data_IF_817390811442
#
_entry.id   IF_817390811442
#
_cell.length_a   1.000
_cell.length_b   1.000
_cell.length_c   1.000
_cell.angle_alpha   90.00
_cell.angle_beta   90.00
_cell.angle_gamma   90.00
#
_symmetry.space_group_name_H-M   'P 1'
#
loop_
_entity.id
_entity.type
_entity.pdbx_description
1 polymer ?
#
# COMPACT_ATOMS: atom_id res chain seq x y z
N UNK A 1 -27.05 -18.97 -7.63
CA UNK A 1 -25.89 -18.48 -8.33
C UNK A 1 -25.16 -16.90 -8.49
N UNK A 2 -26.10 -16.26 -8.75
CA UNK A 2 -25.33 -15.04 -8.83
C UNK A 2 -25.18 -14.19 -7.41
N UNK A 3 -26.51 -14.58 -6.34
CA UNK A 3 -26.59 -13.86 -5.19
C UNK A 3 -25.31 -14.47 -4.08
N UNK A 4 -24.75 -15.87 -4.85
CA UNK A 4 -23.48 -16.19 -3.34
C UNK A 4 -22.37 -15.68 -4.01
N UNK A 5 -21.97 -14.68 -5.38
CA UNK A 5 -20.85 -14.24 -6.19
C UNK A 5 -21.36 -12.61 -5.72
N UNK A 6 -22.19 -11.95 -5.71
CA UNK A 6 -22.49 -10.94 -4.97
C UNK A 6 -21.86 -10.54 -3.81
N UNK A 7 -22.37 -11.70 -2.86
CA UNK A 7 -22.36 -11.74 -1.35
C UNK A 7 -20.90 -11.88 -1.07
N UNK A 8 -20.08 -13.00 -1.83
CA UNK A 8 -19.16 -12.99 -1.68
C UNK A 8 -18.01 -12.20 -1.90
N UNK A 9 -18.58 -11.39 -3.17
CA UNK A 9 -18.11 -9.96 -3.70
C UNK A 9 -18.06 -8.95 -2.66
N UNK A 10 -19.10 -8.54 -2.15
CA UNK A 10 -19.07 -7.58 -0.82
C UNK A 10 -17.62 -7.99 0.06
N UNK A 11 -17.74 -9.16 -0.06
CA UNK A 11 -16.41 -9.42 1.25
C UNK A 11 -15.25 -9.35 0.99
N UNK A 12 -14.43 -9.39 -0.16
CA UNK A 12 -13.23 -8.92 -0.73
C UNK A 12 -13.51 -7.34 -1.00
N UNK A 13 -14.85 -7.18 -1.57
CA UNK A 13 -15.03 -5.66 -1.74
C UNK A 13 -14.76 -4.88 -0.45
N UNK A 14 -15.50 -5.24 0.56
CA UNK A 14 -15.32 -4.49 1.91
C UNK A 14 -13.03 -4.54 2.24
N UNK A 15 -12.65 -5.15 2.15
CA UNK A 15 -11.29 -5.43 2.06
C UNK A 15 -10.58 -3.73 1.23
N UNK A 16 -11.31 -4.01 -0.02
CA UNK A 16 -10.50 -3.10 -1.05
C UNK A 16 -11.18 -1.97 -0.71
N UNK A 17 -12.33 -1.69 -0.18
CA UNK A 17 -13.22 -0.24 0.02
C UNK A 17 -12.00 0.27 1.48
N UNK A 18 -12.18 -0.68 2.42
CA UNK A 18 -11.46 -0.19 3.81
C UNK A 18 -10.07 0.58 2.93
N UNK A 19 -9.12 -0.02 2.21
CA UNK A 19 -7.41 -0.28 2.04
C UNK A 19 -7.76 1.14 1.03
N UNK A 20 -8.89 0.74 0.08
CA UNK A 20 -8.89 2.32 -0.74
C UNK A 20 -9.55 3.30 0.02
N UNK A 21 -10.15 3.47 0.77
CA UNK A 21 -10.31 4.36 2.04
C UNK A 21 -9.45 5.10 2.78
N UNK A 22 -8.62 4.03 2.66
CA UNK A 22 -7.25 4.48 3.82
C UNK A 22 -6.11 4.96 2.95
N UNK A 23 -5.98 4.63 1.64
CA UNK A 23 -5.48 5.50 0.46
C UNK A 23 -5.88 6.96 -0.33
N UNK A 24 -7.49 7.14 0.33
CA UNK A 24 -8.18 8.44 -0.26
C UNK A 24 -7.55 9.01 0.84
N UNK A 25 -7.47 8.81 2.38
CA UNK A 25 -7.57 9.65 3.37
C UNK A 25 -5.98 9.99 3.35
N UNK A 26 -5.25 8.94 3.04
CA UNK A 26 -3.47 9.47 2.96
C UNK A 26 -3.86 10.68 2.05
N UNK A 27 -3.69 10.24 0.90
CA UNK A 27 -3.56 11.02 -0.54
C UNK A 27 -4.82 12.55 -0.23
N UNK A 28 -5.90 12.29 0.57
CA UNK A 28 -6.00 14.03 0.90
C UNK A 28 -5.60 14.47 1.82
N UNK A 29 -5.13 14.17 2.94
CA UNK A 29 -3.74 14.71 3.54
C UNK A 29 -2.63 15.58 2.98
N UNK A 30 -1.83 14.11 2.45
CA UNK A 30 -0.79 14.70 1.99
C UNK A 30 -0.30 15.31 0.29
N UNK A 31 -1.46 14.69 -0.55
CA UNK A 31 -1.06 15.24 -1.80
C UNK A 31 -0.73 13.93 -2.51
N UNK A 32 0.10 13.35 -2.28
CA UNK A 32 0.65 12.15 -2.65
C UNK A 32 0.03 10.97 -2.33
N UNK A 33 -0.07 9.79 -3.38
CA UNK A 33 -0.08 8.94 -3.43
C UNK A 33 0.43 7.64 -2.65
N UNK A 34 0.35 7.04 -1.59
CA UNK A 34 1.12 6.29 -0.90
C UNK A 34 1.29 4.84 -1.44
N UNK A 35 2.38 4.30 -2.14
CA UNK A 35 2.35 2.88 -2.81
C UNK A 35 3.56 1.82 -1.16
N UNK A 36 3.08 2.45 -0.38
CA UNK A 36 3.83 2.09 0.94
C UNK A 36 2.28 1.28 1.59
N UNK A 37 1.01 1.22 1.36
CA UNK A 37 0.02 0.88 1.52
C UNK A 37 -0.17 0.02 2.15
N UNK A 38 0.43 -1.16 0.92
CA UNK A 38 -0.37 -2.47 0.68
C UNK A 38 1.32 -3.43 2.05
N UNK A 39 2.27 -2.84 2.07
CA UNK A 39 3.50 -2.82 2.58
C UNK A 39 2.99 -3.13 4.27
N UNK A 40 2.59 -1.91 4.61
CA UNK A 40 1.63 -1.61 6.00
C UNK A 40 0.93 -2.55 6.07
N UNK A 41 -0.01 -2.51 5.08
CA UNK A 41 -1.13 -3.68 5.76
C UNK A 41 -0.20 -5.07 6.16
N UNK A 42 0.71 -5.83 4.73
CA UNK A 42 0.93 -6.46 5.42
C UNK A 42 1.99 -7.08 6.40
N UNK A 43 3.06 -5.71 6.95
CA UNK A 43 4.00 -5.96 8.65
C UNK A 43 2.85 -5.91 9.39
N UNK A 44 1.58 -5.26 9.21
CA UNK A 44 0.46 -5.38 10.26
C UNK A 44 0.13 -7.00 10.55
N UNK A 45 -0.53 -7.79 9.25
CA UNK A 45 -0.90 -9.17 9.40
C UNK A 45 0.22 -9.72 9.48
N UNK A 46 1.54 -9.57 9.81
CA UNK A 46 2.75 -10.34 10.04
C UNK A 46 2.57 -10.55 11.14
N UNK A 47 2.70 -8.99 12.13
CA UNK A 47 2.88 -8.77 13.38
C UNK A 47 1.60 -9.79 14.04
N UNK A 48 0.10 -8.91 13.32
CA UNK A 48 -1.09 -10.25 14.15
C UNK A 48 -0.69 -11.16 14.01
N UNK A 49 -0.06 -12.15 12.92
CA UNK A 49 0.25 -13.47 12.98
C UNK A 49 1.32 -14.11 13.75
N UNK A 50 2.34 -13.16 14.25
CA UNK A 50 3.30 -13.65 15.25
C UNK A 50 2.45 -13.36 16.81
N UNK A 51 1.75 -12.76 17.22
CA UNK A 51 1.12 -11.94 18.69
C UNK A 51 0.18 -13.50 18.23
N UNK A 52 -0.47 -13.67 17.24
CA UNK A 52 -1.70 -14.82 17.41
C UNK A 52 -1.07 -16.27 18.14
N UNK A 53 0.32 -16.35 18.04
CA UNK A 53 0.97 -17.62 18.18
C UNK A 53 0.81 -17.60 20.03
N UNK A 54 1.07 -16.29 20.79
CA UNK A 54 1.12 -16.08 22.19
C UNK A 54 0.10 -15.64 22.86
N UNK A 55 -0.67 -14.55 22.26
CA UNK A 55 -2.11 -14.20 22.58
C UNK A 55 -3.63 -14.64 21.73
N UNK A 56 -4.59 -14.25 22.52
CA UNK A 56 -5.75 -15.03 21.71
C UNK A 56 -5.94 -13.81 20.84
N UNK A 57 -6.64 -14.08 20.02
CA UNK A 57 -6.73 -13.47 18.04
C UNK A 57 -7.26 -12.05 18.31
N UNK A 58 -8.19 -11.64 19.18
CA UNK A 58 -8.98 -10.51 19.56
C UNK A 58 -8.01 -9.60 20.04
N UNK A 59 -6.94 -10.20 20.93
CA UNK A 59 -5.86 -8.99 21.74
C UNK A 59 -4.95 -8.71 20.42
N UNK A 60 -4.48 -9.94 19.96
CA UNK A 60 -3.36 -9.96 18.76
C UNK A 60 -4.32 -8.67 17.71
N UNK A 61 -5.19 -8.92 17.90
CA UNK A 61 -5.68 -7.60 16.64
C UNK A 61 -5.90 -6.24 17.58
N UNK A 62 -5.94 -5.94 18.37
CA UNK A 62 -6.19 -4.60 19.27
C UNK A 62 -4.42 -4.19 19.12
N UNK A 63 -3.72 -5.12 19.47
CA UNK A 63 -2.37 -4.75 18.99
C UNK A 63 -1.90 -4.18 18.00
N UNK A 64 -1.99 -5.44 16.72
CA UNK A 64 -1.36 -4.95 15.64
C UNK A 64 -2.22 -4.11 15.00
N UNK A 65 -3.72 -3.95 14.84
CA UNK A 65 -4.44 -2.97 14.12
C UNK A 65 -4.61 -1.26 15.02
N UNK A 66 -4.77 -1.61 16.27
CA UNK A 66 -5.01 -0.61 16.93
C UNK A 66 -3.80 0.78 17.49
N UNK A 67 -2.70 -0.56 17.69
CA UNK A 67 -1.75 -0.07 18.11
C UNK A 67 -0.21 0.45 17.48
N UNK A 68 0.09 -0.94 16.93
CA UNK A 68 1.15 -1.15 16.41
C UNK A 68 0.86 0.07 14.70
N UNK A 69 -0.59 -0.58 13.75
CA UNK A 69 -0.29 0.25 12.29
C UNK A 69 -0.50 2.11 12.48
N UNK A 70 -1.27 2.14 13.60
CA UNK A 70 -0.85 4.23 13.94
C UNK A 70 0.16 4.11 14.52
N UNK A 71 0.73 3.61 14.98
CA UNK A 71 1.92 3.95 15.49
C UNK A 71 3.24 3.85 14.54
N UNK A 72 3.31 3.04 13.62
CA UNK A 72 4.09 2.47 12.73
C UNK A 72 3.51 4.24 11.49
N UNK A 73 2.62 4.45 11.43
CA UNK A 73 2.16 5.87 10.43
C UNK A 73 2.76 6.83 11.07
N UNK A 74 2.54 6.85 13.09
CA UNK A 74 3.35 8.27 13.42
C UNK A 74 4.96 8.04 12.78
N UNK A 75 5.25 6.75 13.52
CA UNK A 75 6.68 6.87 12.95
C UNK A 75 7.49 7.03 11.59
N UNK A 76 6.48 6.93 10.50
CA UNK A 76 7.37 7.29 8.99
C UNK A 76 6.79 8.46 8.79
N UNK A 77 5.75 8.83 9.55
CA UNK A 77 5.70 10.17 9.29
C UNK A 77 6.68 11.33 10.11
N UNK A 78 6.57 10.97 11.38
CA UNK A 78 8.22 11.88 11.89
C UNK A 78 9.58 11.67 11.73
N UNK A 79 9.98 10.46 11.23
CA UNK A 79 11.24 9.97 10.86
C UNK A 79 11.07 10.16 9.29
N UNK A 80 10.75 10.52 8.11
CA UNK A 80 10.55 10.49 6.90
C UNK A 80 9.64 11.11 6.37
N UNK A 81 8.63 11.22 6.62
CA UNK A 81 7.53 12.08 5.78
C UNK A 81 7.31 13.75 6.54
N UNK A 82 7.56 14.15 7.42
CA UNK A 82 7.90 15.19 8.57
C UNK A 82 9.09 16.09 7.27
N UNK A 83 9.65 15.24 7.33
CA UNK A 83 11.43 16.21 6.20
C UNK A 83 10.57 16.12 4.55
N UNK A 84 10.02 15.30 3.97
CA UNK A 84 9.74 14.88 2.97
C UNK A 84 8.96 15.83 2.83
N UNK A 85 8.19 17.04 3.23
CA UNK A 85 6.67 17.54 3.02
C UNK A 85 6.65 18.58 2.66
N UNK A 86 8.12 19.29 2.43
CA UNK A 86 8.68 20.21 1.67
C UNK A 86 9.37 19.68 0.29
N UNK A 87 9.85 18.63 -0.23
CA UNK A 87 10.34 18.20 -1.47
C UNK A 87 9.16 18.09 -2.50
N UNK A 88 10.03 17.48 -3.50
CA UNK A 88 8.63 17.92 -4.61
C UNK A 88 8.10 16.24 -4.81
N UNK A 89 6.62 16.17 -5.03
CA UNK A 89 5.92 15.26 -5.27
C UNK A 89 6.81 13.81 -6.06
N UNK A 90 7.24 14.02 -6.31
CA UNK A 90 8.65 13.06 -6.45
C UNK A 90 8.99 12.19 -6.04
N UNK A 91 9.67 13.21 -5.01
CA UNK A 91 10.79 12.54 -4.01
C UNK A 91 9.61 12.10 -2.66
N UNK A 92 8.84 12.06 -2.93
CA UNK A 92 7.86 11.43 -1.47
C UNK A 92 7.01 10.22 -2.92
N UNK A 93 6.65 10.71 -3.98
CA UNK A 93 6.23 9.00 -4.16
C UNK A 93 7.62 7.72 -4.01
N UNK A 94 8.65 8.22 -5.18
CA UNK A 94 10.14 7.36 -4.60
C UNK A 94 9.85 7.20 -3.35
N UNK A 95 10.04 7.74 -2.21
CA UNK A 95 10.60 7.48 -0.96
C UNK A 95 8.87 6.46 -0.51
N UNK A 96 7.74 6.04 -0.98
CA UNK A 96 6.70 5.87 -0.64
C UNK A 96 6.95 4.23 -1.20
N UNK A 97 7.53 4.51 -2.78
CA UNK A 97 7.70 2.91 -3.56
C UNK A 97 8.95 1.90 -2.76
N UNK A 98 9.77 3.10 -2.31
CA UNK A 98 10.84 2.65 -1.43
C UNK A 98 10.87 1.45 -0.12
N UNK A 99 9.32 2.17 0.23
CA UNK A 99 9.11 1.72 1.76
C UNK A 99 8.32 0.07 1.72
N UNK A 100 7.82 0.13 0.14
CA UNK A 100 6.60 -0.85 -0.18
C UNK A 100 8.04 -2.27 -0.29
N UNK A 101 8.97 -1.83 -0.79
CA UNK A 101 9.83 -3.10 -0.78
C UNK A 101 10.80 -3.02 0.89
N UNK A 102 11.10 -2.05 1.48
CA UNK A 102 12.03 -1.71 2.32
C UNK A 102 11.15 -2.67 4.02
N UNK A 103 9.97 -2.45 4.32
CA UNK A 103 8.96 -2.63 5.05
C UNK A 103 8.57 -3.97 4.92
N UNK A 104 8.09 -5.11 4.13
CA UNK A 104 8.20 -6.22 3.77
C UNK A 104 9.65 -7.38 4.35
N UNK A 105 10.34 -6.54 3.67
CA UNK A 105 11.73 -7.14 4.12
C UNK A 105 12.42 -7.13 5.42
N UNK A 106 12.01 -5.87 6.14
CA UNK A 106 12.77 -5.69 7.41
C UNK A 106 12.01 -6.44 8.35
N UNK A 107 10.34 -6.51 8.14
CA UNK A 107 9.61 -7.64 8.96
C UNK A 107 10.22 -8.80 9.02
N UNK A 108 10.61 -9.32 7.82
CA UNK A 108 10.91 -10.96 7.42
C UNK A 108 11.68 -11.08 8.29
N UNK A 109 13.04 -10.25 7.67
CA UNK A 109 14.55 -10.06 8.73
C UNK A 109 14.12 -10.50 10.11
N UNK A 110 13.35 -9.25 10.65
CA UNK A 110 12.69 -9.02 12.36
C UNK A 110 12.88 -10.86 12.69
N UNK A 111 11.55 -11.07 12.21
CA UNK A 111 10.77 -12.78 12.34
C UNK A 111 11.72 -13.53 12.57
N UNK A 112 13.35 -13.41 11.19
CA UNK A 112 14.02 -14.30 11.36
C UNK A 112 14.93 -14.20 12.40
N UNK A 113 15.55 -13.19 12.68
CA UNK A 113 16.36 -12.38 13.65
C UNK A 113 15.87 -13.24 14.98
N UNK A 114 14.52 -13.05 15.54
CA UNK A 114 13.56 -13.04 16.74
C UNK A 114 13.66 -14.83 16.92
N UNK A 115 14.35 -15.48 15.55
CA UNK A 115 13.60 -17.01 15.59
C UNK A 115 12.11 -16.97 15.69
N UNK A 116 11.57 -16.22 15.40
CA UNK A 116 10.25 -16.41 15.55
C UNK A 116 9.32 -17.49 14.40
N UNK A 117 8.27 -18.11 14.70
CA UNK A 117 8.16 -19.05 13.57
C UNK A 117 7.69 -18.44 12.64
N UNK A 118 8.48 -19.14 11.29
CA UNK A 118 8.06 -18.85 9.57
C UNK A 118 6.45 -19.05 9.18
N UNK A 119 6.43 -18.29 8.62
CA UNK A 119 4.82 -18.21 8.01
C UNK A 119 5.08 -19.44 7.07
N UNK A 120 4.34 -20.66 7.49
CA UNK A 120 4.90 -21.98 6.47
C UNK A 120 3.49 -21.58 5.62
N UNK A 121 4.31 -21.20 5.04
CA UNK A 121 3.67 -21.68 3.23
C UNK A 121 2.19 -22.28 3.01
N UNK A 122 2.19 -23.03 3.66
CA UNK A 122 0.97 -24.57 3.54
C UNK A 122 -0.45 -24.27 4.29
N UNK A 123 0.38 -23.81 5.13
CA UNK A 123 -0.93 -23.44 6.45
C UNK A 123 -1.62 -21.56 6.28
N UNK A 124 -2.72 -21.43 5.70
CA UNK A 124 -3.57 -20.01 5.58
C UNK A 124 -4.04 -19.95 7.59
N UNK A 125 -2.93 -18.63 7.63
CA UNK A 125 -2.94 -17.95 8.92
C UNK A 125 -4.35 -17.52 9.43
N UNK A 126 -4.72 -18.32 10.88
CA UNK A 126 -5.69 -18.06 11.45
C UNK A 126 -6.29 -16.23 10.90
N UNK A 127 -7.33 -16.04 11.03
CA UNK A 127 -8.40 -14.86 10.74
C UNK A 127 -8.77 -13.86 12.11
N UNK A 128 -8.90 -13.32 12.51
CA UNK A 128 -9.75 -12.33 13.45
C UNK A 128 -10.47 -13.82 14.09
N UNK A 129 -11.58 -14.17 13.53
CA UNK A 129 -12.80 -14.77 13.85
C UNK A 129 -12.76 -16.19 15.04
N UNK A 130 -13.56 -17.38 15.24
CA UNK A 130 -12.92 -18.55 16.02
C UNK A 130 -12.66 -19.07 15.03
N UNK A 131 -11.60 -19.98 15.75
CA UNK A 131 -11.04 -21.58 14.79
C UNK A 131 -10.86 -22.64 15.31
N UNK A 132 -11.80 -23.89 14.33
CA UNK A 132 -11.63 -23.41 13.13
C UNK A 132 -13.34 -22.31 12.36
N UNK A 133 -12.94 -21.65 11.12
CA UNK A 133 -13.99 -20.76 11.46
C UNK A 133 -15.50 -21.50 11.03
N UNK A 134 -16.39 -20.46 11.70
CA UNK A 134 -17.60 -20.89 11.72
C UNK A 134 -18.81 -20.72 10.71
N UNK A 135 -19.62 -21.88 9.95
CA UNK A 135 -20.18 -21.53 9.28
C UNK A 135 -21.60 -21.01 9.26
N UNK A 136 -22.43 -20.13 9.20
CA UNK A 136 -22.93 -19.34 9.41
C UNK A 136 -23.49 -19.62 8.25
N UNK A 137 -24.42 -20.02 7.37
CA UNK A 137 -25.37 -19.71 6.65
C UNK A 137 -24.45 -19.86 5.36
N UNK A 138 -24.32 -18.92 4.32
CA UNK A 138 -23.45 -19.32 3.26
C UNK A 138 -21.96 -18.20 3.42
N UNK A 139 -21.92 -18.20 4.61
CA UNK A 139 -20.31 -17.30 5.06
C UNK A 139 -19.73 -17.60 6.08
N UNK A 140 -18.64 -17.13 6.11
CA UNK A 140 -18.31 -18.07 7.12
C UNK A 140 -18.12 -16.78 8.17
N UNK A 141 -17.09 -17.20 9.43
CA UNK A 141 -17.55 -16.12 10.58
C UNK A 141 -16.04 -15.15 10.02
N UNK A 142 -14.95 -15.71 9.46
CA UNK A 142 -13.60 -14.65 8.85
C UNK A 142 -14.79 -13.65 7.73
N UNK A 143 -15.68 -14.37 6.87
CA UNK A 143 -16.29 -13.10 6.03
C UNK A 143 -17.55 -12.62 6.38
N UNK A 144 -18.36 -13.03 7.81
CA UNK A 144 -18.97 -12.14 8.47
C UNK A 144 -17.66 -10.61 8.77
N UNK A 145 -16.94 -11.42 9.94
CA UNK A 145 -15.74 -10.24 10.62
C UNK A 145 -15.34 -9.09 9.10
N UNK A 146 -14.82 -9.88 8.55
CA UNK A 146 -14.83 -8.69 6.90
C UNK A 146 -15.93 -7.21 6.99
N UNK A 147 -17.25 -8.38 6.71
CA UNK A 147 -18.62 -7.54 6.38
C UNK A 147 -18.21 -5.97 7.72
N UNK A 148 -18.72 -6.59 8.47
CA UNK A 148 -19.20 -5.75 9.86
C UNK A 148 -17.52 -4.82 10.24
N UNK A 149 -16.39 -4.69 9.88
CA UNK A 149 -15.26 -4.19 10.14
C UNK A 149 -15.47 -3.01 8.98
N UNK A 150 -15.84 -3.86 7.27
CA UNK A 150 -16.06 -2.46 6.41
C UNK A 150 -17.21 -1.61 6.93
N UNK A 151 -18.18 -1.83 7.44
CA UNK A 151 -19.33 -0.97 7.83
C UNK A 151 -18.80 -0.28 8.78
N UNK A 152 -18.58 -0.75 9.58
CA UNK A 152 -17.86 -0.13 11.15
C UNK A 152 -16.95 1.40 10.28
N UNK A 153 -15.90 1.09 9.56
CA UNK A 153 -15.02 1.85 9.01
C UNK A 153 -15.34 2.50 7.87
N UNK A 154 -16.30 2.38 7.22
CA UNK A 154 -16.93 3.25 6.42
C UNK A 154 -18.09 4.26 7.16
N UNK A 155 -18.72 4.32 8.18
CA UNK A 155 -19.38 5.11 9.04
C UNK A 155 -18.73 5.85 9.94
N UNK A 156 -17.47 5.30 10.76
CA UNK A 156 -16.92 5.67 11.30
C UNK A 156 -15.51 6.77 10.74
N UNK A 157 -15.45 6.60 9.98
CA UNK A 157 -14.49 6.98 8.77
C UNK A 157 -15.52 8.26 8.48
N UNK A 158 -16.38 8.42 7.68
CA UNK A 158 -17.48 8.98 7.19
C UNK A 158 -18.03 10.13 8.28
N UNK A 159 -17.80 9.64 9.74
CA UNK A 159 -18.18 10.71 11.14
C UNK A 159 -17.38 11.49 11.41
N UNK A 160 -16.14 10.72 11.17
CA UNK A 160 -14.68 11.60 11.67
C UNK A 160 -14.75 12.61 10.45
N UNK A 161 -14.67 12.16 9.31
CA UNK A 161 -14.32 13.13 8.43
C UNK A 161 -15.34 14.48 8.50
N UNK A 162 -16.19 14.42 8.39
CA UNK A 162 -18.04 15.27 8.43
C UNK A 162 -17.92 16.00 9.40
N UNK A 163 -17.50 15.18 10.97
CA UNK A 163 -18.45 15.83 12.28
C UNK A 163 -16.72 16.31 13.03
N UNK A 164 -15.93 15.76 12.79
CA UNK A 164 -14.45 16.14 14.07
C UNK A 164 -14.44 17.36 13.42
N UNK A 165 -13.64 18.55 13.94
CA UNK A 165 -12.49 19.43 13.81
C UNK A 165 -11.65 19.12 12.99
N UNK A 166 -10.71 17.65 13.40
CA UNK A 166 -9.77 17.30 12.47
C UNK A 166 -9.21 17.21 11.61
N UNK A 167 -11.03 16.35 10.63
CA UNK A 167 -11.44 16.21 9.36
C UNK A 167 -11.62 17.16 8.78
N UNK A 168 -12.28 18.71 9.54
CA UNK A 168 -12.25 19.95 8.90
C UNK A 168 -10.51 20.35 8.55
N UNK A 169 -9.73 20.62 9.63
CA UNK A 169 -8.48 20.55 9.46
C UNK A 169 -7.56 19.84 8.56
N UNK A 170 -7.57 18.71 8.26
CA UNK A 170 -7.02 17.90 7.14
C UNK A 170 -7.27 18.34 5.99
N UNK A 171 -9.18 18.75 5.57
CA UNK A 171 -9.66 19.42 4.44
C UNK A 171 -8.77 21.10 3.96
N UNK A 172 -8.81 21.41 4.98
CA UNK A 172 -8.22 22.58 5.12
C UNK A 172 -6.48 22.61 4.73
N UNK A 173 -6.12 21.74 5.34
CA UNK A 173 -4.29 21.70 5.16
C UNK A 173 -3.96 20.96 3.71
N UNK A 174 -4.77 20.91 2.95
CA UNK A 174 -4.82 19.97 1.38
C UNK A 174 -5.32 20.71 0.42
N UNK A 175 -6.68 21.20 0.64
CA UNK A 175 -6.75 22.99 -0.13
C UNK A 175 -5.84 23.94 -0.30
N UNK A 176 -5.09 24.36 0.78
CA UNK A 176 -3.97 25.79 0.91
C UNK A 176 -3.41 25.42 2.33
N UNK A 177 -1.89 24.72 2.26
CA UNK A 177 -1.31 24.22 3.35
C UNK A 177 -0.88 25.52 4.53
N UNK A 178 -0.38 26.37 3.75
CA UNK A 178 0.16 27.73 4.06
C UNK A 178 -0.97 28.48 4.53
N UNK A 179 -1.98 28.67 4.07
CA UNK A 179 -3.79 29.63 4.54
C UNK A 179 -3.94 29.00 6.01
N UNK A 180 -3.70 27.36 6.07
CA UNK A 180 -4.01 26.86 6.84
C UNK A 180 -3.43 27.06 8.36
N UNK A 181 -1.44 26.98 7.39
CA UNK A 181 -1.02 27.81 8.93
C UNK A 181 -0.70 28.91 9.61
N UNK A 182 -1.71 29.87 8.74
CA UNK A 182 -1.39 31.10 8.90
C UNK A 182 -3.20 31.26 9.96
N UNK A 183 -4.02 30.21 9.68
CA UNK A 183 -5.18 30.30 10.73
C UNK A 183 -5.04 29.24 12.14
N UNK A 184 -3.73 28.89 12.08
CA UNK A 184 -3.64 28.27 13.42
C UNK A 184 -3.27 26.71 13.22
N UNK A 185 -4.13 26.20 12.03
CA UNK A 185 -4.18 25.05 12.15
C UNK A 185 -1.97 24.18 12.21
N UNK A 186 -2.08 23.47 13.00
CA UNK A 186 -0.71 22.71 13.16
C UNK A 186 -1.24 22.02 12.42
N UNK A 187 -0.34 21.87 10.59
CA UNK A 187 -0.05 20.98 9.72
C UNK A 187 0.55 19.96 9.42
N UNK A 188 1.77 19.91 10.99
CA UNK A 188 2.88 18.55 10.74
C UNK A 188 1.94 18.22 12.00
N UNK A 189 0.83 18.11 12.88
CA UNK A 189 0.05 17.39 13.55
C UNK A 189 -0.84 16.38 12.73
N UNK A 190 -1.58 17.84 11.89
CA UNK A 190 -2.89 17.14 11.27
C UNK A 190 -2.25 16.06 9.81
N UNK A 191 -0.84 16.36 9.50
CA UNK A 191 -0.10 14.63 8.74
C UNK A 191 -0.01 14.12 9.41
N UNK A 192 0.63 14.12 10.61
CA UNK A 192 0.49 12.93 11.69
C UNK A 192 -0.52 12.00 11.97
N UNK A 193 -1.94 12.56 11.94
CA UNK A 193 -2.93 12.09 12.48
C UNK A 193 -3.38 11.35 11.15
N UNK A 194 -2.98 11.67 9.74
CA UNK A 194 -3.44 11.57 9.17
C UNK A 194 -2.53 10.09 8.61
N UNK A 195 -1.53 10.12 8.61
CA UNK A 195 -0.78 8.92 8.32
C UNK A 195 -1.07 8.53 10.00
N UNK A 196 -1.51 8.22 10.88
CA UNK A 196 -1.83 7.25 11.66
C UNK A 196 -2.98 6.71 11.20
N UNK A 197 -4.28 7.45 10.82
CA UNK A 197 -5.26 6.78 10.86
C UNK A 197 -5.38 5.66 9.25
N UNK A 198 -4.69 6.53 8.27
CA UNK A 198 -4.35 5.77 6.65
C UNK A 198 -3.85 4.55 7.83
N UNK A 199 -2.52 4.63 7.73
CA UNK A 199 -2.12 3.31 8.56
C UNK A 199 -2.33 2.39 8.58
N UNK A 200 -3.74 2.64 10.10
CA UNK A 200 -4.18 1.74 10.52
C UNK A 200 -5.49 1.16 9.87
N UNK A 201 -5.78 2.03 8.60
CA UNK A 201 -6.96 1.89 7.79
C UNK A 201 -6.19 0.14 6.65
N UNK A 202 -4.80 0.39 6.34
CA UNK A 202 -3.96 -0.45 6.04
C UNK A 202 -4.00 -1.56 6.88
N UNK A 203 -3.58 -1.37 7.77
CA UNK A 203 -3.21 -2.46 8.59
C UNK A 203 -4.70 -3.51 9.13
N UNK A 204 -5.48 -2.80 9.14
CA UNK A 204 -7.33 -3.13 9.03
C UNK A 204 -7.45 -3.84 7.79
N UNK A 205 -7.31 -3.61 6.64
CA UNK A 205 -7.25 -4.54 5.60
C UNK A 205 -6.40 -5.81 5.52
N UNK A 206 -5.28 -5.53 5.83
CA UNK A 206 -4.19 -6.29 5.92
C UNK A 206 -4.38 -7.63 6.78
N UNK A 207 -4.44 -7.49 8.42
CA UNK A 207 -5.47 -8.55 8.99
C UNK A 207 -6.32 -8.71 8.40
N UNK A 208 -7.33 -8.28 7.67
CA UNK A 208 -9.02 -9.01 7.86
C UNK A 208 -8.74 -9.52 6.15
N UNK A 209 -7.64 -9.57 5.68
CA UNK A 209 -6.77 -10.18 4.28
C UNK A 209 -6.26 -11.10 4.75
N UNK A 210 -5.98 -11.58 5.36
CA UNK A 210 -4.81 -12.65 6.18
C UNK A 210 -5.15 -13.83 5.83
N UNK A 211 -6.39 -14.48 5.88
CA UNK A 211 -6.77 -15.62 6.05
C UNK A 211 -7.66 -15.89 4.77
N UNK A 212 -7.42 -14.95 3.55
CA UNK A 212 -7.79 -15.01 2.51
C UNK A 212 -6.54 -15.19 1.20
N UNK A 213 -5.36 -14.29 1.73
CA UNK A 213 -4.19 -14.00 0.63
C UNK A 213 -2.79 -14.63 1.81
N UNK A 214 -3.02 -15.18 2.57
CA UNK A 214 -2.38 -15.47 3.87
C UNK A 214 -0.97 -14.64 3.97
N UNK A 215 0.22 -14.61 4.24
CA UNK A 215 1.07 -13.96 4.41
C UNK A 215 2.44 -13.86 3.06
N UNK A 216 1.94 -12.94 2.33
CA UNK A 216 2.70 -13.16 1.01
C UNK A 216 2.73 -11.47 0.83
N UNK A 217 3.95 -10.79 0.80
CA UNK A 217 4.08 -9.32 0.67
C UNK A 217 3.82 -9.09 -0.61
N UNK A 218 3.93 -9.92 -1.92
CA UNK A 218 3.42 -9.46 -2.95
C UNK A 218 2.16 -9.71 -3.28
N UNK A 219 0.94 -10.41 -2.92
CA UNK A 219 -0.51 -10.59 -2.76
C UNK A 219 -0.83 -9.32 -2.24
N UNK A 220 0.08 -8.80 -0.96
CA UNK A 220 -0.81 -7.39 -0.47
C UNK A 220 -0.29 -6.10 -1.22
N UNK A 221 0.63 -5.99 -1.88
CA UNK A 221 0.91 -5.39 -3.56
C UNK A 221 -0.03 -5.29 -3.98
N UNK A 222 -0.57 -6.15 -4.52
CA UNK A 222 -1.38 -6.62 -5.74
C UNK A 222 -2.67 -6.06 -5.04
N UNK A 223 -2.89 -6.65 -3.94
CA UNK A 223 -4.42 -5.62 -3.12
C UNK A 223 -4.07 -4.18 -3.21
N UNK A 224 -3.08 -3.66 -2.85
CA UNK A 224 -3.19 -1.81 -3.04
C UNK A 224 -3.34 -1.76 -4.25
N UNK A 225 -3.05 -2.27 -5.14
CA UNK A 225 -3.26 -2.06 -6.60
C UNK A 225 -4.92 -2.31 -6.98
N UNK A 226 -5.39 -3.14 -6.49
CA UNK A 226 -7.02 -3.08 -6.67
C UNK A 226 -7.64 -2.32 -6.11
N UNK A 227 -7.13 -1.85 -4.50
CA UNK A 227 -7.73 -1.03 -3.80
C UNK A 227 -7.65 0.53 -4.25
N UNK A 228 -6.24 1.07 -4.88
CA UNK A 228 -6.26 2.13 -5.49
C UNK A 228 -7.25 2.17 -6.67
N UNK A 229 -7.77 1.00 -7.45
CA UNK A 229 -9.33 1.75 -8.38
C UNK A 229 -10.32 2.10 -7.98
N UNK A 230 -10.58 1.65 -6.20
CA UNK A 230 -11.53 1.99 -5.49
C UNK A 230 -11.35 3.66 -5.60
N UNK A 231 -10.00 4.19 -4.85
CA UNK A 231 -9.85 5.15 -4.77
C UNK A 231 -9.45 6.09 -5.80
N UNK A 232 -9.44 5.38 -7.16
CA UNK A 232 -9.30 6.31 -8.15
C UNK A 232 -10.95 6.61 -8.61
N UNK A 233 -11.75 6.34 -8.62
CA UNK A 233 -13.28 6.23 -8.50
C UNK A 233 -13.63 7.19 -7.84
N UNK A 234 -13.14 7.22 -6.48
CA UNK A 234 -13.89 8.08 -5.21
C UNK A 234 -12.55 9.52 -5.66
N UNK A 235 -11.80 9.62 -6.83
CA UNK A 235 -11.20 10.44 -7.53
C UNK A 235 -10.12 11.12 -6.35
N UNK A 236 -9.51 10.23 -5.47
CA UNK A 236 -8.98 10.52 -4.47
C UNK A 236 -9.19 11.60 -3.06
N UNK A 237 -10.44 11.99 -3.27
CA UNK A 237 -11.16 13.01 -2.23
C UNK A 237 -12.21 12.82 -1.83
N UNK A 238 -13.11 11.59 -2.24
CA UNK A 238 -14.34 11.39 -1.38
C UNK A 238 -14.08 10.06 -0.68
N UNK A 239 -13.90 9.72 0.35
CA UNK A 239 -13.95 8.72 1.04
C UNK A 239 -15.38 7.67 0.88
N UNK A 240 -16.71 8.40 0.62
CA UNK A 240 -17.88 7.52 0.61
C UNK A 240 -17.65 7.24 -0.59
N UNK A 241 -17.49 7.87 -1.97
CA UNK A 241 -17.46 7.35 -3.28
C UNK A 241 -16.53 6.15 -3.15
N UNK A 242 -15.00 6.11 -3.01
CA UNK A 242 -14.31 5.01 -2.72
C UNK A 242 -14.65 3.98 -2.10
N UNK A 243 -15.57 3.77 -1.21
CA UNK A 243 -15.96 2.71 -0.36
C UNK A 243 -16.89 2.04 -0.97
N UNK A 244 -18.02 2.86 -1.64
CA UNK A 244 -18.78 2.39 -3.28
C UNK A 244 -17.89 1.79 -3.86
N UNK A 245 -17.04 2.62 -4.56
CA UNK A 245 -16.32 1.52 -5.34
C UNK A 245 -15.48 0.52 -5.56
N UNK A 246 -14.96 0.48 -3.60
CA UNK A 246 -14.24 -0.86 -3.08
C UNK A 246 -15.39 -1.90 -3.58
N UNK A 247 -17.02 -1.80 -2.65
CA UNK A 247 -18.21 -3.04 -3.05
C UNK A 247 -18.12 -3.07 -4.23
N UNK A 248 -18.50 -2.24 -5.01
CA UNK A 248 -18.17 -2.27 -6.41
C UNK A 248 -17.58 -3.24 -7.15
N UNK A 249 -16.25 -2.59 -6.82
CA UNK A 249 -15.21 -3.53 -7.99
C UNK A 249 -15.07 -5.15 -7.19
N UNK A 250 -15.14 -5.39 -5.81
CA UNK A 250 -15.29 -6.73 -5.35
C UNK A 250 -16.12 -7.54 -5.72
N UNK A 251 -17.69 -7.24 -5.97
CA UNK A 251 -18.66 -7.72 -6.96
C UNK A 251 -18.37 -8.12 -8.40
N UNK A 252 -17.94 -7.41 -8.75
CA UNK A 252 -17.81 -7.23 -10.03
C UNK A 252 -16.25 -8.22 -10.28
N UNK A 253 -15.61 -8.00 -10.17
CA UNK A 253 -14.30 -9.08 -9.89
C UNK A 253 -14.71 -10.75 -9.19
N UNK A 254 -15.32 -10.80 -8.51
CA UNK A 254 -16.31 -12.09 -8.35
C UNK A 254 -17.44 -12.42 -8.97
N UNK A 255 -18.34 -11.61 -9.99
CA UNK A 255 -19.30 -12.23 -10.56
C UNK A 255 -18.37 -12.32 -12.03
N UNK A 256 -17.11 -11.56 -12.67
CA UNK A 256 -16.26 -11.75 -13.45
C UNK A 256 -15.91 -13.66 -13.26
N UNK A 257 -15.33 -13.64 -11.86
CA UNK A 257 -14.46 -14.66 -11.81
C UNK A 257 -15.78 -16.14 -11.71
N UNK A 258 -16.90 -15.69 -11.59
CA UNK A 258 -17.72 -16.96 -11.61
C UNK A 258 -18.57 -17.15 -13.02
N UNK A 259 -18.89 -16.24 -13.80
CA UNK A 259 -19.48 -16.38 -14.88
C UNK A 259 -18.54 -16.63 -16.28
N UNK A 260 -17.08 -16.29 -15.96
CA UNK A 260 -16.27 -16.60 -17.51
C UNK A 260 -15.85 -18.08 -17.59
N UNK A 261 -16.10 -18.78 -17.78
CA UNK A 261 -16.29 -20.28 -18.11
C UNK A 261 -14.97 -20.38 -19.42
N UNK A 262 -15.16 -19.64 -20.41
CA UNK A 262 -14.26 -19.55 -21.60
C UNK A 262 -12.77 -18.57 -21.37
N UNK A 263 -12.78 -17.81 -20.48
CA UNK A 263 -11.33 -17.32 -19.65
C UNK A 263 -10.96 -17.37 -18.78
N UNK A 264 -11.24 -19.24 -17.74
CA UNK A 264 -10.69 -19.39 -16.72
C UNK A 264 -9.08 -20.20 -17.13
N UNK A 265 -8.97 -20.35 -18.28
CA UNK A 265 -7.57 -20.57 -19.38
C UNK A 265 -6.57 -19.82 -19.21
N UNK A 266 -6.79 -18.32 -19.18
CA UNK A 266 -5.91 -17.34 -18.98
C UNK A 266 -5.91 -16.70 -17.66
N UNK A 267 -4.18 -17.81 -17.03
CA UNK A 267 -3.87 -17.41 -16.06
C UNK A 267 -3.80 -16.01 -15.41
N UNK A 268 -4.76 -15.47 -13.65
CA UNK A 268 -4.59 -14.37 -13.50
C UNK A 268 -5.53 -13.09 -13.95
N UNK A 269 -6.27 -13.10 -14.66
CA UNK A 269 -7.72 -12.39 -15.22
C UNK A 269 -8.41 -11.98 -14.00
N UNK A 270 -8.66 -13.03 -13.15
CA UNK A 270 -9.29 -11.79 -11.68
C UNK A 270 -8.76 -11.13 -11.03
N UNK A 271 -7.44 -11.55 -11.16
CA UNK A 271 -6.53 -10.45 -10.18
C UNK A 271 -6.07 -9.30 -11.44
N UNK A 272 -6.28 -9.64 -12.63
CA UNK A 272 -5.89 -8.21 -13.20
C UNK A 272 -7.00 -7.36 -13.64
N UNK A 273 -8.61 -7.76 -13.14
CA UNK A 273 -9.68 -6.69 -13.25
C UNK A 273 -9.66 -5.76 -12.83
N UNK A 274 -9.10 -5.88 -11.09
CA UNK A 274 -9.21 -4.26 -10.67
C UNK A 274 -8.26 -3.31 -11.48
N UNK A 275 -7.03 -3.80 -11.59
CA UNK A 275 -5.76 -3.61 -12.31
C UNK A 275 -6.34 -2.66 -13.09
N UNK A 276 -6.91 -3.54 -14.73
CA UNK A 276 -7.43 -3.08 -15.73
C UNK A 276 -8.41 -1.88 -15.29
N UNK A 277 -9.44 -2.07 -14.64
CA UNK A 277 -10.55 -0.70 -14.03
C UNK A 277 -9.68 0.14 -13.54
N UNK A 278 -8.58 -0.13 -12.75
CA UNK A 278 -7.49 1.25 -12.20
C UNK A 278 -7.23 1.95 -13.87
N UNK A 279 -6.54 1.47 -14.70
CA UNK A 279 -6.16 1.78 -16.22
C UNK A 279 -7.55 2.63 -16.78
N UNK A 280 -8.47 1.86 -16.58
CA UNK A 280 -9.45 2.66 -17.26
C UNK A 280 -10.01 3.65 -16.50
N UNK A 281 -9.85 3.83 -15.46
CA UNK A 281 -10.63 4.89 -14.52
C UNK A 281 -9.45 5.94 -14.19
N UNK A 282 -8.45 5.72 -14.68
CA UNK A 282 -7.33 6.87 -14.53
C UNK A 282 -7.25 7.70 -15.76
N UNK A 283 -7.42 6.63 -17.15
CA UNK A 283 -7.84 7.50 -18.69
C UNK A 283 -8.74 7.89 -18.71
N UNK A 284 -9.83 7.86 -18.21
CA UNK A 284 -11.18 8.39 -18.25
C UNK A 284 -11.75 9.70 -17.44
N UNK A 285 -11.24 9.18 -16.08
CA UNK A 285 -11.67 10.55 -14.98
C UNK A 285 -10.65 11.43 -14.86
N UNK A 286 -9.39 11.56 -15.01
CA UNK A 286 -8.23 12.22 -14.96
C UNK A 286 -7.45 13.04 -16.57
N UNK A 287 -8.09 12.72 -17.30
CA UNK A 287 -8.38 13.10 -18.50
C UNK A 287 -8.30 14.81 -18.76
N UNK A 288 -9.33 15.31 -17.86
CA UNK A 288 -9.33 16.65 -17.74
C UNK A 288 -8.51 17.74 -17.03
N UNK A 289 -7.30 17.58 -16.35
CA UNK A 289 -6.64 18.19 -16.20
C UNK A 289 -5.68 18.99 -17.56
N UNK A 290 -6.41 20.07 -17.86
CA UNK A 290 -5.84 21.07 -18.23
C UNK A 290 -4.74 21.34 -17.49
N UNK A 291 -3.35 21.48 -17.77
CA UNK A 291 -1.81 21.50 -17.35
C UNK A 291 -2.53 23.03 -17.25
N UNK A 292 -2.64 23.38 -15.47
CA UNK A 292 -2.76 24.87 -15.28
C UNK A 292 -1.11 24.78 -15.48
N UNK A 293 -0.91 25.81 -16.23
CA UNK A 293 0.47 26.40 -16.93
C UNK A 293 0.61 27.18 -15.68
N UNK A 294 1.86 26.92 -14.92
CA UNK A 294 2.04 27.87 -13.42
C UNK A 294 2.21 26.99 -12.02
N UNK A 295 1.58 25.66 -11.67
CA UNK A 295 2.26 25.31 -10.29
C UNK A 295 3.56 24.88 -10.32
N UNK A 296 4.21 26.21 -9.73
CA UNK A 296 5.27 26.32 -9.05
C UNK A 296 6.52 25.80 -9.38
N UNK A 297 7.63 26.72 -10.10
CA UNK A 297 8.53 26.84 -10.31
C UNK A 297 9.28 25.74 -9.90
N UNK A 298 9.76 24.62 -11.01
CA UNK A 298 11.21 24.04 -10.95
C UNK A 298 11.84 24.69 -10.07
N UNK A 299 11.98 23.83 -8.71
CA UNK A 299 14.00 24.13 -8.29
C UNK A 299 14.49 24.03 -9.33
N UNK A 300 15.95 24.69 -9.23
CA UNK A 300 16.60 24.42 -10.13
C UNK A 300 17.32 23.39 -9.31
N UNK A 301 17.78 22.08 -10.28
CA UNK A 301 18.49 20.95 -9.70
C UNK A 301 19.59 21.75 -9.10
N UNK A 302 19.46 21.04 -8.20
CA UNK A 302 20.43 21.54 -6.74
C UNK A 302 21.90 21.11 -7.36
N UNK A 303 23.20 21.95 -7.55
CA UNK A 303 24.28 22.08 -8.10
C UNK A 303 24.96 20.31 -7.78
N UNK A 304 25.06 19.61 -8.85
CA UNK A 304 25.50 18.06 -8.76
C UNK A 304 26.66 18.52 -7.80
N UNK A 305 25.93 17.26 -6.58
CA UNK A 305 27.35 17.28 -5.37
C UNK A 305 28.49 16.50 -6.50
N UNK A 306 29.32 17.36 -6.42
CA UNK A 306 31.12 16.37 -7.51
C UNK A 306 31.35 16.46 -6.45
N UNK A 307 31.37 14.94 -5.55
CA UNK A 307 32.02 14.33 -4.45
C UNK A 307 33.38 13.33 -5.26
N UNK A 308 34.26 13.47 -4.65
CA UNK A 308 35.23 11.93 -5.09
C UNK A 308 34.23 10.85 -5.26
N UNK A 309 34.86 10.35 -6.55
CA UNK A 309 34.16 9.22 -7.41
C UNK A 309 34.97 7.40 -6.54
N UNK A 310 35.75 7.97 -6.40
CA UNK A 310 36.55 7.00 -5.75
C UNK A 310 36.08 5.70 -4.86
N UNK A 311 35.28 6.59 -4.19
CA UNK A 311 34.82 5.57 -3.17
C UNK A 311 33.33 5.14 -3.73
N UNK A 312 33.06 5.55 -4.85
CA UNK A 312 32.15 4.20 -5.52
C UNK A 312 32.93 3.30 -6.40
N UNK A 313 34.39 3.43 -6.52
CA UNK A 313 34.85 2.64 -7.43
C UNK A 313 35.20 1.82 -6.50
N UNK A 314 35.85 1.74 -5.30
CA UNK A 314 36.18 1.21 -4.25
C UNK A 314 34.88 0.16 -3.91
N UNK A 315 33.63 0.85 -3.97
CA UNK A 315 32.35 -0.47 -3.44
C UNK A 315 32.53 -0.88 -4.24
N UNK A 316 31.64 -0.49 -5.77
CA UNK A 316 31.87 -1.23 -7.07
C UNK A 316 33.12 -2.76 -7.27
N UNK A 317 34.22 -2.71 -6.81
CA UNK A 317 35.45 -3.76 -6.75
C UNK A 317 35.37 -4.23 -5.91
N UNK A 318 34.98 -3.53 -4.61
CA UNK A 318 34.64 -4.86 -3.44
C UNK A 318 33.21 -5.79 -3.35
N UNK A 319 31.63 -4.93 -4.46
CA UNK A 319 30.67 -5.94 -4.71
C UNK A 319 31.06 -7.01 -5.60
N UNK A 320 32.22 -6.62 -6.91
CA UNK A 320 32.21 -7.17 -7.83
C UNK A 320 33.24 -8.81 -6.73
N UNK A 321 34.35 -7.80 -6.43
CA UNK A 321 35.00 -8.97 -5.33
C UNK A 321 34.32 -9.88 -4.40
N UNK A 322 33.24 -9.57 -4.29
CA UNK A 322 32.02 -10.47 -3.64
C UNK A 322 31.32 -11.47 -3.86
N UNK A 323 30.90 -10.82 -5.22
CA UNK A 323 29.81 -11.54 -5.78
C UNK A 323 30.68 -12.96 -6.90
N UNK A 324 32.34 -12.59 -6.53
CA UNK A 324 32.69 -13.54 -7.23
C UNK A 324 33.34 -14.81 -5.92
N UNK A 325 33.66 -14.26 -4.75
CA UNK A 325 33.94 -15.36 -3.83
C UNK A 325 33.27 -15.40 -2.80
N UNK A 326 32.25 -14.95 -2.86
CA UNK A 326 30.90 -15.24 -1.33
C UNK A 326 30.27 -16.19 -1.42
N UNK A 327 29.78 -17.01 -0.55
CA UNK A 327 29.05 -17.82 -0.35
C UNK A 327 27.77 -17.81 -1.52
N UNK A 328 27.13 -19.03 -2.07
CA UNK A 328 26.35 -18.69 -3.21
C UNK A 328 24.72 -18.16 -2.61
N UNK A 329 24.82 -18.66 -1.62
CA UNK A 329 23.53 -17.81 -0.78
C UNK A 329 23.51 -15.98 -0.75
N UNK A 330 24.94 -15.15 -0.55
CA UNK A 330 25.07 -14.22 -0.32
C UNK A 330 24.97 -13.23 -1.49
N UNK A 331 25.75 -14.01 -2.24
CA UNK A 331 25.99 -13.73 -3.89
C UNK A 331 24.19 -13.66 -4.39
N UNK A 332 23.59 -14.14 -4.75
CA UNK A 332 22.42 -14.27 -4.35
C UNK A 332 21.64 -13.51 -3.92
N UNK A 333 21.51 -13.13 -2.56
CA UNK A 333 20.92 -12.08 -1.99
C UNK A 333 21.10 -10.72 -2.58
N UNK A 334 22.95 -10.13 -2.81
CA UNK A 334 23.53 -9.25 -3.25
C UNK A 334 23.11 -8.93 -4.64
N UNK A 335 23.11 -10.01 -6.04
CA UNK A 335 23.13 -9.85 -7.19
C UNK A 335 20.84 -9.71 -7.17
N UNK A 336 20.61 -9.63 -6.04
CA UNK A 336 18.97 -9.25 -5.73
C UNK A 336 18.67 -8.25 -5.41
N UNK A 337 20.03 -7.50 -4.52
CA UNK A 337 19.75 -6.25 -3.85
C UNK A 337 20.29 -5.02 -4.78
N UNK A 338 21.35 -5.51 -5.88
CA UNK A 338 21.92 -4.73 -7.14
C UNK A 338 20.94 -4.66 -8.24
N UNK A 339 20.03 -5.59 -8.24
CA UNK A 339 19.14 -5.04 -9.56
C UNK A 339 18.10 -4.48 -8.92
N UNK A 340 17.39 -4.64 -7.63
CA UNK A 340 16.64 -3.55 -7.23
C UNK A 340 17.10 -2.08 -7.05
N UNK A 341 18.41 -1.94 -6.73
CA UNK A 341 19.05 -0.90 -7.00
C UNK A 341 19.06 -0.13 -7.79
N UNK A 342 19.38 -0.41 -8.68
CA UNK A 342 19.22 -0.52 -10.45
C UNK A 342 18.27 0.45 -10.83
N UNK A 343 16.87 -0.54 -10.30
CA UNK A 343 15.93 -0.01 -10.52
C UNK A 343 15.53 1.19 -10.19
N UNK A 344 15.65 1.24 -8.75
CA UNK A 344 15.35 2.59 -8.10
C UNK A 344 16.39 3.64 -8.22
N UNK A 345 17.49 3.52 -8.74
CA UNK A 345 18.64 4.52 -9.43
C UNK A 345 17.78 5.08 -10.75
N UNK A 346 16.97 3.97 -11.43
CA UNK A 346 16.56 4.61 -12.59
C UNK A 346 15.68 5.62 -12.31
N UNK A 347 14.70 4.66 -11.72
CA UNK A 347 13.75 5.79 -11.25
C UNK A 347 14.58 7.31 -10.55
N UNK A 348 14.93 7.04 -9.95
CA UNK A 348 15.97 8.85 -9.66
C UNK A 348 16.67 9.67 -11.10
N UNK A 349 17.15 8.95 -11.57
CA UNK A 349 17.19 9.39 -12.90
C UNK A 349 16.12 9.47 -13.42
N UNK A 350 15.17 9.28 -14.16
CA UNK A 350 13.84 9.75 -14.89
C UNK A 350 12.87 11.05 -14.09
N UNK A 351 13.16 10.63 -12.52
CA UNK A 351 12.51 11.62 -12.13
C UNK A 351 13.12 12.82 -11.68
N UNK A 352 14.67 12.87 -11.40
CA UNK A 352 15.27 13.64 -11.50
C UNK A 352 16.02 14.49 -12.43
N UNK A 353 16.26 13.98 -13.53
CA UNK A 353 15.93 14.57 -14.74
C UNK A 353 15.25 15.04 -15.53
N UNK A 354 14.15 14.35 -15.44
CA UNK A 354 13.15 14.05 -16.68
C UNK A 354 11.60 14.71 -15.54
N UNK A 355 11.64 15.30 -14.68
CA UNK A 355 10.34 16.27 -13.66
C UNK A 355 9.29 14.89 -13.72
N UNK A 356 9.54 13.44 -14.17
CA UNK A 356 8.22 12.76 -14.13
C UNK A 356 8.84 11.77 -14.28
N UNK A 357 7.47 10.98 -13.31
CA UNK A 357 7.37 9.69 -12.43
C UNK A 357 7.14 8.85 -13.65
N UNK A 358 7.99 7.82 -13.95
CA UNK A 358 8.18 6.57 -14.74
C UNK A 358 7.97 5.44 -14.58
N UNK A 359 6.34 4.39 -13.51
CA UNK A 359 5.86 3.48 -13.09
C UNK A 359 6.25 2.17 -13.92
N UNK A 360 6.51 2.34 -15.29
CA UNK A 360 7.16 1.17 -16.19
C UNK A 360 8.00 0.43 -16.02
N UNK A 361 9.03 1.15 -15.32
CA UNK A 361 10.69 0.37 -15.02
C UNK A 361 10.81 -0.65 -14.82
N UNK A 362 9.57 -1.21 -13.87
CA UNK A 362 9.60 -2.61 -13.36
C UNK A 362 9.19 -3.36 -14.24
N UNK A 363 8.23 -3.09 -15.46
CA UNK A 363 7.70 -3.76 -16.55
C UNK A 363 8.76 -4.03 -17.04
N UNK A 364 9.17 -2.87 -17.39
CA UNK A 364 10.53 -3.10 -18.45
C UNK A 364 11.50 -3.96 -17.83
N UNK A 365 12.20 -4.34 -16.59
CA UNK A 365 12.61 -4.68 -16.24
C UNK A 365 12.51 -6.60 -15.73
N UNK A 366 10.78 -6.85 -15.88
CA UNK A 366 10.21 -8.25 -15.78
C UNK A 366 10.17 -8.76 -17.20
N UNK A 367 9.86 -7.79 -18.66
CA UNK A 367 9.84 -8.10 -19.69
C UNK A 367 11.38 -8.56 -20.19
N UNK A 368 12.74 -7.90 -19.64
CA UNK A 368 13.67 -8.31 -19.78
C UNK A 368 14.33 -9.35 -19.07
N UNK A 369 13.65 -10.16 -17.95
CA UNK A 369 13.93 -11.19 -17.45
C UNK A 369 13.06 -12.21 -18.34
N UNK A 370 12.03 -11.80 -18.45
CA UNK A 370 11.24 -13.33 -19.38
C UNK A 370 11.93 -13.05 -20.53
N UNK A 371 12.35 -12.55 -21.44
CA UNK A 371 13.37 -12.10 -22.50
C UNK A 371 14.77 -13.46 -22.37
N UNK A 372 15.37 -13.13 -20.98
CA UNK A 372 16.47 -13.47 -20.59
C UNK A 372 16.94 -15.23 -20.26
N UNK A 373 15.73 -15.48 -19.87
CA UNK A 373 15.19 -16.95 -19.20
C UNK A 373 15.04 -17.20 -17.54
#
# INVERSE_FOLDING_TARGET
>A
MILGYILSGLVTGGIFAIMGSGLTLSYAATGVFNFAHGALGFLTALLFYQLTQVLPAWLAFVAAVGLFAPLLGWVLHRAMFRGLATAGETAQIVATIGLTIALPAAGLLLVDLLGLPSADATALPRGVGPHPAVQLGPFDSDQLIIFAFSLVTAVGLWLFIRHTPYGLRMRAAVDRRALAGLRGIDVDATSALAWMLSSGLAGLAGVLAVSILGLDATAYTVLLFASATAAVFGRLRSIPWTFAAGLGLGVVQNLVAGYTDFLSEITGLRTAVPVILLFVGLLFLYRSRERVAGSASATEPGAAVSGPRWPWAVGVAALLAFAFAGPDYYVGVLAQGLVLALIFCSFVVVTGIGGMVNLAQAAFAAMAALTCG
#
